data_IF_312412349789
#
_entry.id   IF_312412349789
#
_cell.length_a   1.000
_cell.length_b   1.000
_cell.length_c   1.000
_cell.angle_alpha   90.00
_cell.angle_beta   90.00
_cell.angle_gamma   90.00
#
_symmetry.space_group_name_H-M   'P 1'
#
loop_
_entity.id
_entity.type
_entity.pdbx_description
1 polymer ?
#
# COMPACT_ATOMS: atom_id res chain seq x y z
N UNK A 1 -1.10 14.89 -17.97
CA UNK A 1 0.34 15.20 -17.43
C UNK A 1 1.34 13.96 -17.87
N UNK A 2 2.49 14.51 -18.97
CA UNK A 2 3.38 13.53 -19.50
C UNK A 2 4.52 13.23 -18.77
N UNK A 3 4.54 13.63 -17.36
CA UNK A 3 5.50 13.62 -16.52
C UNK A 3 5.20 12.27 -15.63
N UNK A 4 4.48 11.56 -15.46
CA UNK A 4 3.96 10.50 -15.24
C UNK A 4 4.91 9.23 -15.82
N UNK A 5 4.76 9.30 -17.34
CA UNK A 5 5.10 8.49 -18.04
C UNK A 5 6.35 7.91 -17.79
N UNK A 6 7.82 9.08 -17.13
CA UNK A 6 8.79 8.65 -16.95
C UNK A 6 8.58 7.81 -15.89
N UNK A 7 8.18 8.16 -14.55
CA UNK A 7 8.07 7.47 -13.30
C UNK A 7 7.67 5.69 -13.40
N UNK A 8 8.44 5.62 -12.13
CA UNK A 8 8.20 3.82 -12.16
C UNK A 8 7.04 3.47 -11.10
N UNK A 9 5.87 2.77 -11.60
CA UNK A 9 5.16 2.30 -10.85
C UNK A 9 4.53 2.83 -9.70
N UNK A 10 5.53 2.80 -8.75
CA UNK A 10 5.02 2.67 -7.12
C UNK A 10 5.27 4.83 -7.23
N UNK A 11 6.52 5.05 -7.65
CA UNK A 11 6.62 6.37 -7.65
C UNK A 11 5.50 7.12 -8.27
N UNK A 12 4.74 7.09 -8.94
CA UNK A 12 3.37 7.23 -9.88
C UNK A 12 2.51 7.27 -8.38
N UNK A 13 2.29 6.02 -7.63
CA UNK A 13 1.62 6.45 -6.61
C UNK A 13 1.58 7.37 -5.78
N UNK A 14 3.55 7.51 -5.03
CA UNK A 14 3.31 8.82 -4.60
C UNK A 14 3.36 9.88 -5.26
N UNK A 15 3.68 9.71 -6.39
CA UNK A 15 3.05 11.52 -6.75
C UNK A 15 1.78 11.43 -7.00
N UNK A 16 1.16 10.46 -7.03
CA UNK A 16 -0.55 11.11 -7.29
C UNK A 16 -1.12 10.79 -5.64
N UNK A 17 -0.17 10.35 -4.85
CA UNK A 17 -0.42 11.29 -3.45
C UNK A 17 0.06 12.60 -3.35
N UNK A 18 0.98 12.59 -3.36
CA UNK A 18 1.84 14.23 -3.03
C UNK A 18 0.71 15.55 -3.67
N UNK A 19 -0.07 14.95 -5.03
CA UNK A 19 -0.95 16.12 -5.88
C UNK A 19 -2.28 15.50 -5.56
N UNK A 20 -2.60 14.81 -4.63
CA UNK A 20 -3.99 15.15 -3.94
C UNK A 20 -4.31 15.71 -2.42
N UNK A 21 -3.42 15.28 -1.74
CA UNK A 21 -3.42 15.93 -0.17
C UNK A 21 -2.06 16.08 0.44
N UNK A 22 -1.94 16.95 1.45
CA UNK A 22 -0.85 17.13 2.37
C UNK A 22 -0.90 15.07 3.10
N UNK A 23 0.19 14.89 3.66
CA UNK A 23 -0.19 13.90 4.24
C UNK A 23 -0.95 13.45 5.78
N UNK A 24 -0.87 14.94 6.13
CA UNK A 24 -1.30 15.13 7.30
C UNK A 24 -3.28 14.80 6.99
N UNK A 25 -4.06 15.06 5.81
CA UNK A 25 -5.52 14.63 5.42
C UNK A 25 -5.21 13.59 5.38
N UNK A 26 -4.63 12.73 5.23
CA UNK A 26 -5.08 11.32 5.24
C UNK A 26 -5.20 10.30 6.39
N UNK A 27 -5.07 10.91 7.62
CA UNK A 27 -5.27 10.97 8.49
C UNK A 27 -6.70 10.11 9.06
N UNK A 28 -7.18 8.97 9.48
CA UNK A 28 -8.26 8.14 9.89
C UNK A 28 -8.56 9.22 11.29
N UNK A 29 -9.02 10.70 11.15
CA UNK A 29 -9.90 10.86 12.43
C UNK A 29 -10.83 10.76 12.28
N UNK A 30 -11.74 9.61 12.93
CA UNK A 30 -12.60 9.15 13.82
C UNK A 30 -13.93 8.63 12.88
N UNK A 31 -15.01 8.12 13.29
CA UNK A 31 -16.14 7.57 12.86
C UNK A 31 -17.10 8.84 11.87
N UNK A 32 -16.82 9.59 10.59
CA UNK A 32 -17.43 10.86 10.13
C UNK A 32 -16.87 11.85 9.32
N UNK A 33 -15.43 11.65 9.47
CA UNK A 33 -15.10 12.84 8.86
C UNK A 33 -14.02 12.45 7.09
N UNK A 34 -14.92 13.10 6.29
CA UNK A 34 -14.21 12.65 5.05
C UNK A 34 -12.75 12.25 4.69
N UNK A 35 -13.14 11.17 3.65
CA UNK A 35 -11.85 10.27 2.95
C UNK A 35 -11.30 11.34 2.25
N UNK A 36 -10.27 11.37 2.26
CA UNK A 36 -9.59 12.34 1.46
C UNK A 36 -9.43 11.44 0.31
N UNK A 37 -10.32 11.89 -0.82
CA UNK A 37 -10.35 11.37 -2.08
C UNK A 37 -9.27 11.70 -3.31
N UNK A 38 -8.47 10.90 -4.05
CA UNK A 38 -7.96 11.63 -5.13
C UNK A 38 -8.64 12.17 -5.79
N UNK A 39 -7.83 13.26 -6.21
CA UNK A 39 -8.34 14.32 -7.19
C UNK A 39 -8.47 14.01 -8.42
N UNK A 40 -9.12 14.12 -9.40
CA UNK A 40 -9.39 14.22 -10.42
C UNK A 40 -7.35 14.09 -11.28
N UNK A 41 -7.38 15.30 -11.22
CA UNK A 41 -5.63 14.91 -11.63
C UNK A 41 -4.60 14.24 -10.94
N UNK A 42 -4.63 13.44 -9.70
CA UNK A 42 -4.00 12.52 -8.97
C UNK A 42 -4.48 11.32 -10.09
N UNK A 43 -5.82 11.23 -10.34
CA UNK A 43 -6.22 9.76 -10.84
C UNK A 43 -5.10 9.67 -12.08
N UNK A 44 -5.44 11.27 -13.10
CA UNK A 44 -4.73 10.77 -14.36
C UNK A 44 -3.21 10.59 -14.22
N UNK A 45 -2.75 10.56 -13.24
CA UNK A 45 -1.34 10.10 -13.31
C UNK A 45 -1.45 8.25 -13.21
N UNK A 46 -2.11 7.99 -12.70
CA UNK A 46 -2.39 6.23 -12.76
C UNK A 46 -3.28 5.84 -13.77
N UNK A 47 -4.01 6.50 -14.72
CA UNK A 47 -4.36 6.18 -15.75
C UNK A 47 -3.79 6.49 -17.12
N UNK A 48 -2.73 7.11 -16.90
CA UNK A 48 -2.70 7.71 -18.05
C UNK A 48 -1.36 6.94 -19.30
N UNK A 49 -1.40 5.17 -18.81
CA UNK A 49 -0.15 4.53 -19.66
C UNK A 49 -1.07 2.83 -20.01
N UNK A 50 -2.52 2.51 -19.73
CA UNK A 50 -3.29 1.28 -20.30
C UNK A 50 -4.17 1.69 -20.23
N UNK A 51 -5.46 0.82 -21.58
CA UNK A 51 -6.60 0.68 -20.84
C UNK A 51 -7.00 -0.11 -19.63
N UNK A 52 -5.53 -0.83 -19.69
CA UNK A 52 -5.94 -1.80 -18.50
C UNK A 52 -5.03 -1.55 -17.26
N UNK A 53 -4.95 0.08 -16.56
CA UNK A 53 -4.04 0.33 -15.65
C UNK A 53 -4.26 -0.34 -14.06
N UNK A 54 -6.17 -1.08 -14.04
CA UNK A 54 -6.16 -1.58 -12.86
C UNK A 54 -5.43 -2.70 -12.33
N UNK A 55 -5.20 -3.44 -13.58
CA UNK A 55 -4.39 -4.86 -13.75
C UNK A 55 -3.12 -4.48 -13.25
N UNK A 56 -2.76 -3.38 -13.56
CA UNK A 56 -1.06 -3.28 -13.21
C UNK A 56 -0.74 -3.37 -11.43
N UNK A 57 -2.32 -3.34 -11.01
CA UNK A 57 -1.90 -2.68 -9.72
C UNK A 57 -2.62 -3.73 -8.71
N UNK A 58 -3.23 -5.28 -9.95
CA UNK A 58 -3.60 -6.39 -9.26
C UNK A 58 -2.79 -6.99 -7.73
N UNK A 59 -1.30 -6.76 -8.16
CA UNK A 59 -0.49 -7.54 -7.73
C UNK A 59 0.23 -6.13 -6.72
N UNK A 60 0.62 -5.64 -5.24
CA UNK A 60 1.07 -4.63 -4.71
C UNK A 60 1.61 -4.75 -4.16
N UNK A 61 3.07 -4.99 -3.51
CA UNK A 61 4.20 -4.35 -2.72
C UNK A 61 4.38 -3.65 -2.00
N UNK A 62 3.95 -3.31 -0.55
CA UNK A 62 4.07 -1.70 0.15
C UNK A 62 5.89 -1.77 0.34
N UNK A 63 6.40 -2.88 0.47
CA UNK A 63 7.67 -2.98 0.16
C UNK A 63 8.87 -2.10 -0.67
N UNK A 64 8.45 -2.21 -2.34
CA UNK A 64 8.73 -1.42 -3.00
C UNK A 64 7.79 0.37 -2.81
N UNK A 65 7.00 0.52 -2.53
CA UNK A 65 6.65 1.98 -2.22
C UNK A 65 7.53 2.44 -1.07
N UNK A 66 7.89 1.98 0.06
CA UNK A 66 8.92 2.12 1.25
C UNK A 66 10.37 2.34 0.22
N UNK A 67 10.35 1.61 -0.16
CA UNK A 67 11.98 1.95 -1.05
C UNK A 67 11.74 3.15 -1.76
N UNK A 68 10.93 3.13 -2.41
CA UNK A 68 11.05 3.91 -3.42
C UNK A 68 10.83 5.41 -2.77
N UNK A 69 9.88 5.35 -1.91
CA UNK A 69 10.10 6.88 -0.65
C UNK A 69 11.06 7.05 -0.14
N UNK A 70 12.11 5.87 -0.06
CA UNK A 70 13.88 6.23 0.92
C UNK A 70 13.60 5.53 2.23
N UNK A 71 12.51 5.10 2.53
CA UNK A 71 12.05 4.74 3.98
C UNK A 71 12.52 3.17 4.13
N UNK A 72 13.61 2.59 4.80
CA UNK A 72 14.50 1.53 4.88
C UNK A 72 13.62 0.91 5.76
N UNK A 73 14.12 1.33 7.31
CA UNK A 73 13.68 0.95 8.21
C UNK A 73 12.89 1.71 9.68
N UNK A 74 12.41 0.44 10.32
CA UNK A 74 11.60 1.10 11.34
C UNK A 74 12.62 1.28 12.82
N UNK A 75 12.74 2.37 13.65
CA UNK A 75 11.43 3.01 13.79
C UNK A 75 12.17 4.03 13.02
N UNK A 76 13.07 4.47 11.81
CA UNK A 76 13.77 5.56 11.65
C UNK A 76 13.29 6.30 10.33
N UNK A 77 12.18 5.42 9.74
CA UNK A 77 11.79 5.98 8.48
C UNK A 77 10.82 4.64 7.91
N UNK A 78 9.92 4.33 8.71
CA UNK A 78 8.70 3.14 8.29
C UNK A 78 7.82 4.22 7.70
N UNK A 79 6.68 3.10 6.57
CA UNK A 79 5.64 3.93 6.09
C UNK A 79 4.90 3.60 6.95
N UNK A 80 4.10 4.54 7.45
CA UNK A 80 2.90 4.45 8.38
C UNK A 80 1.69 3.96 7.96
N UNK A 81 0.49 3.82 8.53
CA UNK A 81 -0.81 3.74 8.49
C UNK A 81 -1.40 4.54 7.72
N UNK A 82 -1.20 5.74 7.87
CA UNK A 82 -1.52 7.05 6.96
C UNK A 82 -0.99 6.83 5.42
N UNK A 83 0.39 6.82 5.18
CA UNK A 83 1.03 6.68 4.15
C UNK A 83 0.23 5.54 3.64
N UNK A 84 0.18 4.16 4.08
CA UNK A 84 -0.49 3.20 3.12
C UNK A 84 -2.22 3.50 2.92
N UNK A 85 -3.14 4.00 3.86
CA UNK A 85 -4.46 4.75 3.65
C UNK A 85 -3.87 5.64 2.20
N UNK A 86 -2.97 6.73 2.18
CA UNK A 86 -3.07 7.91 1.17
C UNK A 86 -2.97 6.69 -0.11
N UNK A 87 -1.66 5.92 -0.21
CA UNK A 87 -1.80 5.13 -1.52
C UNK A 87 -2.61 4.13 -1.84
N UNK A 88 -3.28 3.52 -1.15
CA UNK A 88 -4.29 2.19 -1.16
C UNK A 88 -5.83 3.12 -1.53
N UNK A 89 -6.17 4.50 -1.28
CA UNK A 89 -7.48 5.54 -2.03
C UNK A 89 -6.83 5.95 -3.37
N UNK A 90 -5.36 6.12 -3.64
CA UNK A 90 -5.18 6.62 -4.84
C UNK A 90 -5.10 6.08 -6.07
N UNK A 91 -4.48 4.23 -5.48
CA UNK A 91 -4.70 3.42 -6.65
C UNK A 91 -6.11 2.79 -6.55
N UNK A 92 -7.31 3.45 -6.45
CA UNK A 92 -8.44 2.93 -6.12
C UNK A 92 -8.00 1.21 -5.54
N UNK A 93 -7.70 1.07 -4.53
CA UNK A 93 -7.02 -0.48 -4.16
C UNK A 93 -8.04 -1.41 -4.01
N UNK A 94 -9.80 -0.90 -3.76
CA UNK A 94 -10.64 -1.79 -3.78
C UNK A 94 -10.98 -2.48 -4.79
N UNK A 95 -11.31 -2.16 -5.71
CA UNK A 95 -11.05 -2.35 -7.09
C UNK A 95 -10.22 -2.74 -7.52
N UNK A 96 -9.09 -2.90 -7.42
CA UNK A 96 -7.40 -2.59 -7.90
C UNK A 96 -6.59 -4.19 -7.87
N UNK A 97 -6.50 -4.08 -6.48
CA UNK A 97 -5.41 -4.67 -5.61
C UNK A 97 -6.49 -5.85 -5.45
N UNK A 98 -5.71 -7.14 -6.18
CA UNK A 98 -6.28 -8.30 -5.59
C UNK A 98 -5.09 -9.37 -4.75
N UNK A 99 -3.77 -9.10 -4.64
CA UNK A 99 -2.81 -9.29 -3.74
C UNK A 99 -1.81 -8.16 -2.92
N UNK A 100 -2.08 -8.31 -1.92
CA UNK A 100 -1.49 -7.38 -1.41
C UNK A 100 -0.31 -7.63 -0.65
N UNK A 101 1.00 -6.92 -0.25
CA UNK A 101 2.04 -7.69 -0.01
C UNK A 101 2.63 -6.38 0.91
N UNK A 102 2.62 -6.86 2.44
CA UNK A 102 3.56 -5.95 3.46
C UNK A 102 5.10 -5.81 3.63
N UNK A 103 5.90 -6.44 2.96
CA UNK A 103 7.26 -6.73 2.85
C UNK A 103 7.91 -5.27 3.54
N UNK A 104 8.72 -5.51 4.62
CA UNK A 104 9.74 -4.55 4.63
C UNK A 104 8.42 -3.48 5.40
N UNK A 105 7.58 -3.42 6.02
CA UNK A 105 6.94 -2.44 6.42
C UNK A 105 6.40 -2.66 7.77
N UNK A 106 7.30 -2.13 8.65
CA UNK A 106 7.38 -2.65 10.34
C UNK A 106 6.47 -1.30 11.05
N UNK A 107 6.20 -1.52 11.98
CA UNK A 107 5.11 -0.59 13.21
C UNK A 107 3.95 -0.19 12.37
N UNK A 108 3.44 -1.01 11.81
CA UNK A 108 1.67 -0.93 10.96
C UNK A 108 0.64 -1.27 12.45
N UNK A 109 0.26 -0.23 12.44
CA UNK A 109 -1.12 -0.78 13.77
C UNK A 109 -1.93 -1.72 12.87
N UNK A 110 -2.59 -1.55 11.50
CA UNK A 110 -3.23 -2.37 10.53
C UNK A 110 -4.10 -1.21 10.04
N UNK A 111 -4.72 0.27 10.71
CA UNK A 111 -5.73 1.17 10.73
C UNK A 111 -5.52 1.53 9.05
N UNK A 112 -4.43 1.52 8.64
CA UNK A 112 -4.31 1.72 7.33
C UNK A 112 -4.39 0.90 6.07
N UNK A 113 -5.39 -0.11 7.02
CA UNK A 113 -5.59 -1.03 5.76
C UNK A 113 -7.41 -0.74 5.45
N UNK A 114 -7.87 -0.06 6.39
CA UNK A 114 -9.39 0.14 6.25
C UNK A 114 -9.60 0.42 5.25
N UNK A 115 -9.13 0.93 3.70
CA UNK A 115 -9.93 0.57 2.66
C UNK A 115 -10.03 -0.50 1.88
N UNK A 116 -9.22 -1.01 2.49
CA UNK A 116 -9.38 -2.94 2.35
C UNK A 116 -10.84 -3.43 2.78
N UNK A 117 -11.08 -2.89 3.45
CA UNK A 117 -12.49 -3.67 3.82
C UNK A 117 -13.67 -3.70 3.06
N UNK A 118 -13.52 -2.04 2.26
CA UNK A 118 -14.67 -2.28 1.51
C UNK A 118 -14.81 -2.95 0.04
N UNK A 119 -13.39 -3.78 0.12
CA UNK A 119 -13.01 -4.76 -0.90
C UNK A 119 -13.44 -6.19 -1.19
N UNK A 120 -14.48 -6.15 -0.74
CA UNK A 120 -15.20 -7.82 -0.73
C UNK A 120 -14.87 -8.58 -1.92
N UNK A 121 -14.81 -8.55 -2.98
CA UNK A 121 -14.92 -8.72 -4.32
C UNK A 121 -13.32 -9.10 -4.76
N UNK A 122 -12.46 -8.17 -5.08
CA UNK A 122 -11.20 -7.91 -5.89
C UNK A 122 -10.30 -8.65 -4.61
N UNK A 123 -9.84 -8.15 -3.63
CA UNK A 123 -8.65 -8.53 -3.10
C UNK A 123 -9.30 -10.38 -2.77
N UNK A 124 -7.95 -11.23 -3.23
CA UNK A 124 -7.89 -12.10 -2.64
C UNK A 124 -7.20 -13.20 -1.66
N UNK A 125 -5.81 -12.22 -1.64
CA UNK A 125 -4.84 -12.77 -0.94
C UNK A 125 -4.24 -11.08 -0.35
N UNK A 126 -3.29 -11.46 1.10
CA UNK A 126 -2.96 -10.16 1.97
C UNK A 126 -1.64 -11.21 2.43
N UNK A 127 -0.48 -10.87 2.17
CA UNK A 127 0.78 -11.57 2.74
C UNK A 127 1.09 -10.40 3.90
N UNK A 128 1.62 -10.93 5.07
CA UNK A 128 1.95 -9.95 6.21
C UNK A 128 3.32 -10.67 6.28
N UNK A 129 3.95 -11.20 5.49
CA UNK A 129 5.12 -11.00 5.69
C UNK A 129 6.09 -9.87 5.44
N UNK A 130 6.72 -9.84 6.79
CA UNK A 130 7.89 -8.68 6.47
C UNK A 130 9.38 -9.15 6.07
N UNK A 131 8.99 -9.82 4.97
CA UNK A 131 10.37 -10.60 5.10
C UNK A 131 10.09 -10.78 2.82
N UNK A 132 11.04 -9.99 2.30
CA UNK A 132 11.20 -9.94 0.92
C UNK A 132 10.87 -11.14 0.36
N UNK A 133 10.65 -11.65 -0.93
CA UNK A 133 11.10 -12.71 -1.78
C UNK A 133 12.49 -13.00 -1.54
N UNK A 134 12.59 -14.38 -1.40
CA UNK A 134 14.13 -14.90 -0.85
C UNK A 134 15.04 -13.88 -0.09
N UNK A 135 14.33 -13.52 0.80
CA UNK A 135 14.77 -12.67 1.78
C UNK A 135 14.60 -13.58 3.13
N UNK A 136 16.23 -13.34 4.18
CA UNK A 136 15.50 -13.91 5.21
C UNK A 136 15.47 -13.11 6.52
N UNK A 137 14.00 -13.91 7.29
CA UNK A 137 13.44 -13.63 8.02
C UNK A 137 13.69 -12.96 9.23
N UNK A 138 15.05 -12.94 9.37
CA UNK A 138 15.88 -12.42 10.35
C UNK A 138 15.31 -10.97 10.51
N UNK A 139 14.83 -10.29 11.51
CA UNK A 139 14.32 -8.70 11.89
C UNK A 139 16.17 -8.44 12.88
N UNK A 140 16.77 -7.70 12.20
CA UNK A 140 17.77 -7.17 13.07
C UNK A 140 17.34 -6.10 13.90
N UNK A 141 16.56 -6.51 15.08
CA UNK A 141 16.27 -5.64 16.00
C UNK A 141 17.11 -5.72 17.21
N UNK A 142 18.03 -4.84 17.27
CA UNK A 142 19.16 -4.95 18.34
C UNK A 142 18.82 -5.77 19.44
N UNK A 143 19.80 -6.82 19.71
CA UNK A 143 19.93 -8.13 20.07
C UNK A 143 18.66 -9.18 20.20
N UNK A 144 18.39 -9.80 19.50
CA UNK A 144 17.64 -10.97 19.10
C UNK A 144 17.16 -11.79 18.14
N UNK A 145 17.53 -12.83 17.40
CA UNK A 145 17.54 -13.12 16.43
C UNK A 145 15.58 -13.43 16.81
N UNK A 146 14.71 -12.65 16.16
CA UNK A 146 13.30 -13.46 16.02
C UNK A 146 12.99 -14.14 14.85
N UNK A 147 12.85 -15.22 14.42
CA UNK A 147 12.63 -16.40 13.39
C UNK A 147 10.47 -15.52 13.08
N UNK A 148 10.63 -15.00 12.61
CA UNK A 148 9.23 -14.85 12.07
C UNK A 148 8.24 -15.87 11.40
N UNK A 149 7.70 -17.10 11.81
CA UNK A 149 6.92 -18.20 10.97
C UNK A 149 5.62 -17.78 11.27
N UNK A 150 4.95 -16.77 10.44
CA UNK A 150 3.26 -17.02 9.83
C UNK A 150 3.22 -16.53 8.68
N UNK A 151 2.89 -17.47 7.90
CA UNK A 151 2.01 -16.88 6.50
C UNK A 151 0.95 -17.06 6.97
N UNK A 152 -0.04 -16.23 7.15
CA UNK A 152 -1.52 -16.53 7.38
C UNK A 152 -2.19 -16.26 5.49
N UNK A 153 -2.39 -17.56 5.07
CA UNK A 153 -3.08 -16.62 3.69
C UNK A 153 -4.87 -16.74 4.49
N UNK A 154 -5.00 -15.49 4.36
CA UNK A 154 -6.98 -15.37 4.74
C UNK A 154 -7.31 -15.72 3.01
N UNK A 155 -7.85 -16.75 3.11
CA UNK A 155 -8.83 -17.33 1.71
C UNK A 155 -9.58 -16.48 1.94
N UNK A 156 -10.29 -15.52 1.41
CA UNK A 156 -11.51 -14.57 1.42
C UNK A 156 -12.58 -15.28 0.68
N UNK A 157 -13.59 -16.56 1.41
CA UNK A 157 -14.72 -17.53 0.57
C UNK A 157 -15.55 -16.53 0.33
N UNK A 158 -15.81 -16.43 -0.79
CA UNK A 158 -17.11 -15.41 -1.64
C UNK A 158 -18.39 -16.40 -0.57
N UNK A 159 -19.51 -15.03 -0.25
CA UNK A 159 -20.58 -14.89 0.30
C UNK A 159 -21.48 -15.87 -0.81
N UNK A 160 -22.05 -17.18 -0.73
CA UNK A 160 -23.35 -17.80 -0.98
C UNK A 160 -24.38 -17.25 -0.77
#
# INVERSE_FOLDING_TARGET
>A
MKVSSYLPRENRALFAVALTAPSHNWRCRGRGRRHSRPSPKSSMVLTLHKTDWRDEWGEFDFGDVARAAGKRYFPLGGLSDDDLRAVLLCIDAKNTVNSLKLSKCFGLTGSGLEPLRESMTVLKRIDLSLVGKNEDPCVYIGVSNLKVKEVVVVDMKSPI
#
